data_IF_815702939018
#
_entry.id   IF_815702939018
#
_cell.length_a   1.000
_cell.length_b   1.000
_cell.length_c   1.000
_cell.angle_alpha   90.00
_cell.angle_beta   90.00
_cell.angle_gamma   90.00
#
_symmetry.space_group_name_H-M   'P 1'
#
loop_
_entity.id
_entity.type
_entity.pdbx_description
1 polymer ?
#
# COMPACT_ATOMS: atom_id res chain seq x y z
N UNK A 1 20.99 6.85 8.53
CA UNK A 1 22.18 6.67 9.13
C UNK A 1 22.79 5.32 8.91
N UNK A 2 24.14 4.87 8.64
CA UNK A 2 23.96 3.42 8.55
C UNK A 2 25.24 3.10 9.44
N UNK A 3 26.12 1.91 9.36
CA UNK A 3 26.86 1.03 9.41
C UNK A 3 27.46 0.00 8.98
N UNK A 4 28.77 -0.61 9.28
CA UNK A 4 28.89 -1.60 8.17
C UNK A 4 29.32 -2.64 9.07
N UNK A 5 29.18 -4.06 8.64
CA UNK A 5 29.34 -5.49 9.75
C UNK A 5 27.79 -5.55 10.02
N UNK A 6 26.67 -5.05 9.83
CA UNK A 6 25.74 -5.50 10.64
C UNK A 6 23.85 -5.35 9.35
N UNK A 7 23.65 -6.27 9.87
CA UNK A 7 22.07 -6.57 9.33
C UNK A 7 20.43 -6.34 10.27
N UNK A 8 19.63 -6.36 9.67
CA UNK A 8 18.04 -6.18 10.48
C UNK A 8 17.61 -7.54 10.28
N UNK A 9 17.06 -8.51 11.25
CA UNK A 9 16.38 -9.56 11.19
C UNK A 9 15.07 -9.36 10.41
N UNK A 10 14.66 -9.86 9.16
CA UNK A 10 13.09 -10.01 8.95
C UNK A 10 13.14 -8.42 8.23
N UNK A 11 11.91 -8.19 7.75
CA UNK A 11 11.18 -6.76 7.02
C UNK A 11 12.17 -6.57 6.22
N UNK A 12 12.36 -7.53 4.98
CA UNK A 12 12.13 -7.38 3.73
C UNK A 12 10.97 -6.87 2.78
N UNK A 13 11.21 -6.13 1.85
CA UNK A 13 9.96 -5.66 1.18
C UNK A 13 10.33 -5.92 -0.34
N UNK A 14 11.93 -5.13 -0.62
CA UNK A 14 12.48 -5.26 -2.04
C UNK A 14 13.68 -5.69 -1.83
N UNK A 15 14.29 -6.16 -2.85
CA UNK A 15 15.57 -6.12 -3.43
C UNK A 15 16.20 -5.60 -4.52
N UNK A 16 17.15 -4.42 -4.57
CA UNK A 16 17.55 -3.66 -6.14
C UNK A 16 19.22 -3.81 -6.19
N UNK A 17 19.70 -4.05 -7.26
CA UNK A 17 21.23 -4.45 -7.28
C UNK A 17 21.78 -3.02 -7.66
N UNK A 18 22.38 -2.51 -6.69
CA UNK A 18 23.33 -1.50 -6.43
C UNK A 18 24.16 -1.61 -5.30
N UNK A 19 25.16 -0.41 -5.47
CA UNK A 19 26.24 -0.24 -4.34
C UNK A 19 25.41 0.28 -2.95
N UNK A 20 25.99 -0.67 -1.92
CA UNK A 20 25.37 -0.08 -0.49
C UNK A 20 25.47 1.48 -0.34
N UNK A 21 26.65 2.59 -1.03
CA UNK A 21 25.95 3.77 -0.38
C UNK A 21 24.78 4.44 -1.32
N UNK A 22 24.05 3.77 -2.16
CA UNK A 22 22.84 4.32 -2.78
C UNK A 22 22.13 3.12 -2.31
N UNK A 23 21.72 2.12 -1.57
CA UNK A 23 20.64 1.76 -0.93
C UNK A 23 19.46 2.40 0.01
N UNK A 24 20.56 4.01 0.70
CA UNK A 24 19.87 4.71 1.31
C UNK A 24 18.78 5.48 0.45
N UNK A 25 19.59 6.13 -0.62
CA UNK A 25 18.27 6.56 -1.50
C UNK A 25 17.35 5.79 -2.46
N UNK A 26 17.64 4.41 -2.43
CA UNK A 26 16.61 3.28 -3.01
C UNK A 26 15.46 3.04 -2.05
N UNK A 27 15.95 2.93 -0.53
CA UNK A 27 14.90 3.37 0.81
C UNK A 27 14.28 4.45 0.64
N UNK A 28 15.11 5.36 0.29
CA UNK A 28 14.02 7.02 0.12
C UNK A 28 12.81 6.84 -0.78
N UNK A 29 13.62 6.15 -2.15
CA UNK A 29 12.40 6.34 -2.93
C UNK A 29 11.45 5.11 -3.26
N UNK A 30 11.52 4.49 -2.35
CA UNK A 30 10.87 2.49 -2.40
C UNK A 30 9.54 3.12 -1.15
N UNK A 31 8.31 3.17 -1.23
CA UNK A 31 7.33 2.89 -0.82
C UNK A 31 7.53 1.91 0.41
N UNK A 32 7.46 2.86 1.64
CA UNK A 32 7.15 1.96 3.15
C UNK A 32 8.44 1.39 3.09
N UNK A 33 9.79 2.00 2.75
CA UNK A 33 11.13 1.69 3.35
C UNK A 33 11.43 2.34 4.65
N UNK A 34 11.88 2.17 5.74
CA UNK A 34 12.46 2.41 6.54
C UNK A 34 14.15 2.26 7.14
N UNK A 35 13.90 0.90 6.67
CA UNK A 35 15.69 0.09 6.99
C UNK A 35 15.78 -0.65 5.74
N UNK A 36 17.30 -0.53 5.71
CA UNK A 36 17.64 -1.41 4.67
C UNK A 36 19.17 -1.93 5.12
N UNK A 37 19.27 -2.80 4.34
CA UNK A 37 20.68 -3.59 4.38
C UNK A 37 21.32 -4.29 3.02
N UNK A 38 22.73 -3.73 3.08
CA UNK A 38 23.50 -4.50 1.90
C UNK A 38 24.26 -5.57 1.73
N UNK A 39 24.26 -6.31 1.08
CA UNK A 39 25.41 -7.61 1.27
C UNK A 39 26.14 -7.33 -0.54
N UNK A 40 27.31 -8.33 -0.48
CA UNK A 40 27.51 -8.46 -1.55
C UNK A 40 27.28 -9.88 -2.47
N UNK A 41 25.74 -9.87 -2.35
CA UNK A 41 25.05 -11.27 -3.08
C UNK A 41 24.50 -10.36 -4.30
N UNK A 42 24.87 -11.07 -5.84
CA UNK A 42 25.01 -11.06 -6.92
C UNK A 42 25.86 -10.02 -7.07
N UNK A 43 26.95 -8.95 -6.82
CA UNK A 43 28.04 -8.31 -6.99
C UNK A 43 26.93 -6.65 -6.28
N UNK A 44 26.41 -6.79 -5.50
CA UNK A 44 25.35 -5.44 -4.61
C UNK A 44 24.40 -5.76 -4.89
N UNK A 45 23.67 -6.20 -3.58
CA UNK A 45 22.38 -6.03 -3.52
C UNK A 45 21.89 -5.44 -2.64
N UNK A 46 21.13 -4.38 -2.51
CA UNK A 46 20.15 -3.42 -1.48
C UNK A 46 18.94 -4.46 -1.44
N UNK A 47 19.09 -4.72 0.11
CA UNK A 47 17.74 -5.19 0.40
C UNK A 47 17.37 -4.22 1.52
N UNK A 48 15.86 -3.59 0.56
CA UNK A 48 15.14 -2.50 1.06
C UNK A 48 13.71 -3.36 2.31
N UNK A 49 13.80 -2.77 3.21
CA UNK A 49 12.69 -3.29 4.45
C UNK A 49 12.45 -2.26 5.07
N UNK A 50 10.81 -2.74 5.27
CA UNK A 50 9.85 -1.51 6.50
C UNK A 50 10.17 -1.71 7.96
N UNK A 51 9.58 -1.27 8.68
CA UNK A 51 9.20 -0.86 9.61
C UNK A 51 9.27 -2.35 10.86
N UNK A 52 9.39 -3.15 10.23
CA UNK A 52 8.90 -4.71 11.12
C UNK A 52 10.26 -5.12 11.07
N UNK A 53 11.37 -4.69 11.17
CA UNK A 53 12.80 -4.84 11.51
C UNK A 53 12.82 -5.49 12.85
N UNK A 54 13.63 -6.41 13.45
CA UNK A 54 14.12 -6.45 14.85
C UNK A 54 15.59 -5.84 15.32
N UNK A 55 16.20 -5.60 16.24
CA UNK A 55 17.04 -5.26 16.50
C UNK A 55 18.06 -5.44 15.71
N UNK A 56 19.27 -4.29 15.34
CA UNK A 56 20.17 -4.63 14.47
C UNK A 56 21.13 -5.96 14.83
N UNK A 57 21.27 -6.30 14.27
CA UNK A 57 22.38 -8.00 14.27
C UNK A 57 23.72 -7.53 13.65
N UNK A 58 24.99 -8.50 14.01
CA UNK A 58 25.90 -8.57 13.18
C UNK A 58 25.88 -9.45 12.41
N UNK A 59 26.24 -9.32 10.89
CA UNK A 59 26.74 -9.72 9.60
C UNK A 59 27.86 -10.38 9.52
N UNK A 60 27.95 -11.36 8.96
CA UNK A 60 29.19 -11.66 8.78
C UNK A 60 29.57 -12.36 7.88
N UNK A 61 29.03 -11.15 6.58
CA UNK A 61 29.89 -10.90 5.41
C UNK A 61 30.68 -9.37 5.83
N UNK A 62 31.90 -9.35 5.08
CA UNK A 62 32.93 -8.23 5.66
C UNK A 62 32.89 -6.96 5.04
N UNK A 63 31.73 -7.11 3.66
CA UNK A 63 30.93 -5.83 3.52
C UNK A 63 29.83 -5.19 3.51
N UNK A 64 29.03 -6.32 4.31
CA UNK A 64 27.46 -6.00 4.68
C UNK A 64 27.12 -4.86 5.40
N UNK A 65 26.64 -3.92 4.84
CA UNK A 65 26.19 -2.68 5.60
C UNK A 65 24.59 -2.55 6.08
N UNK A 66 24.00 -1.70 6.88
CA UNK A 66 22.43 -1.84 7.28
C UNK A 66 22.47 -0.06 7.68
N UNK A 67 21.24 0.04 7.86
CA UNK A 67 21.09 1.35 7.57
C UNK A 67 19.70 1.58 7.81
N UNK A 68 19.31 2.82 8.51
CA UNK A 68 18.00 3.38 8.22
C UNK A 68 17.63 4.92 7.76
N UNK A 69 17.27 5.15 7.15
CA UNK A 69 16.59 6.23 6.41
C UNK A 69 16.37 7.16 7.22
N UNK A 70 17.15 8.11 7.90
CA UNK A 70 16.55 9.11 8.24
C UNK A 70 16.01 10.53 7.47
N UNK A 71 15.31 10.19 6.55
CA UNK A 71 15.18 11.52 5.21
C UNK A 71 13.63 11.98 5.95
N UNK A 72 14.34 13.51 6.14
CA UNK A 72 13.35 14.38 5.56
C UNK A 72 12.36 14.03 4.33
N UNK A 73 11.45 13.37 4.63
CA UNK A 73 10.09 13.80 4.64
C UNK A 73 9.76 15.01 5.48
N UNK A 74 8.72 15.99 5.32
CA UNK A 74 7.96 16.57 5.99
C UNK A 74 7.81 15.33 6.87
N UNK A 75 7.95 14.75 7.97
CA UNK A 75 6.74 13.97 8.55
C UNK A 75 6.25 15.34 9.18
N UNK A 76 5.22 15.76 8.11
CA UNK A 76 4.11 16.03 8.75
C UNK A 76 3.61 14.89 9.56
N UNK A 77 3.45 14.87 10.91
CA UNK A 77 3.00 13.82 11.86
C UNK A 77 2.14 12.98 10.78
N UNK A 78 1.89 11.55 10.62
CA UNK A 78 0.80 10.68 10.22
C UNK A 78 -0.20 10.69 11.02
N UNK A 79 -1.20 12.00 10.14
CA UNK A 79 -2.35 12.31 11.12
C UNK A 79 -3.57 11.93 10.02
N UNK A 80 -4.48 11.34 10.81
CA UNK A 80 -5.64 10.79 9.98
C UNK A 80 -6.38 12.03 9.30
N UNK A 81 -6.65 12.26 8.15
CA UNK A 81 -7.17 12.92 7.21
C UNK A 81 -9.00 12.78 7.20
N UNK A 82 -8.86 11.21 7.10
CA UNK A 82 -10.51 11.16 7.24
C UNK A 82 -10.95 9.68 8.17
N UNK A 83 -12.00 9.14 8.61
CA UNK A 83 -12.07 8.21 9.44
C UNK A 83 -13.52 7.39 8.52
N UNK A 84 -13.67 6.08 8.67
CA UNK A 84 -14.94 5.74 8.01
C UNK A 84 -15.44 4.02 9.13
N UNK A 85 -16.41 4.02 9.00
CA UNK A 85 -16.93 2.10 9.45
C UNK A 85 -17.99 1.98 9.07
N UNK A 86 -17.99 0.72 8.47
CA UNK A 86 -19.12 0.24 8.20
C UNK A 86 -19.20 -1.05 7.25
N UNK A 87 -18.68 -0.81 6.80
CA UNK A 87 -18.75 -2.38 5.73
C UNK A 87 -17.44 -2.21 4.65
N UNK A 88 -17.09 -3.48 4.10
CA UNK A 88 -16.40 -3.69 3.11
C UNK A 88 -17.13 -4.36 1.91
N UNK A 89 -16.73 -3.36 0.84
CA UNK A 89 -17.42 -4.25 -0.83
C UNK A 89 -16.24 -4.68 -2.05
N UNK A 90 -16.66 -5.06 -2.47
CA UNK A 90 -15.87 -5.43 -3.79
C UNK A 90 -16.21 -4.89 -5.32
N UNK A 91 -15.58 -4.76 -5.93
CA UNK A 91 -15.35 -4.13 -7.23
C UNK A 91 -14.45 -4.42 -8.60
N UNK A 92 -13.54 -4.89 -7.77
CA UNK A 92 -12.43 -4.95 -8.66
C UNK A 92 -11.17 -6.38 -8.28
N UNK A 93 -10.42 -6.70 -9.27
CA UNK A 93 -9.70 -7.62 -9.08
C UNK A 93 -8.41 -7.64 -10.25
N UNK A 94 -6.98 -7.71 -9.76
CA UNK A 94 -6.41 -7.45 -10.69
C UNK A 94 -6.09 -8.89 -11.75
N UNK A 95 -6.44 -10.45 -11.34
CA UNK A 95 -6.62 -11.48 -11.82
C UNK A 95 -7.98 -11.59 -12.52
N UNK A 96 -8.50 -10.65 -12.91
CA UNK A 96 -10.52 -10.54 -12.93
C UNK A 96 -10.57 -11.97 -12.15
N UNK A 97 -10.81 -11.70 -11.05
CA UNK A 97 -11.45 -13.07 -10.17
C UNK A 97 -12.61 -12.17 -9.88
N UNK A 98 -13.76 -12.85 -9.76
CA UNK A 98 -15.07 -12.38 -9.29
C UNK A 98 -15.74 -13.57 -8.32
N UNK A 99 -16.52 -12.81 -7.73
CA UNK A 99 -17.45 -14.14 -6.41
C UNK A 99 -18.27 -15.10 -6.84
N UNK A 100 -18.81 -14.57 -7.96
CA UNK A 100 -19.65 -15.47 -8.55
C UNK A 100 -19.97 -16.23 -10.03
N UNK A 101 -18.57 -15.89 -10.53
CA UNK A 101 -18.37 -16.54 -11.83
C UNK A 101 -18.54 -15.48 -13.06
N UNK A 102 -19.06 -14.43 -12.58
CA UNK A 102 -18.87 -13.30 -13.55
C UNK A 102 -18.24 -13.08 -14.47
N UNK A 103 -17.94 -12.56 -15.45
CA UNK A 103 -16.85 -11.71 -16.34
C UNK A 103 -15.94 -10.66 -15.37
N UNK A 104 -14.45 -10.65 -15.88
CA UNK A 104 -13.75 -9.85 -14.98
C UNK A 104 -14.46 -8.62 -14.93
N UNK A 105 -14.28 -7.07 -14.00
CA UNK A 105 -15.06 -6.32 -14.01
C UNK A 105 -14.05 -4.98 -15.62
N UNK A 106 -14.82 -4.73 -15.61
CA UNK A 106 -14.57 -3.97 -16.57
C UNK A 106 -13.56 -2.62 -16.32
N UNK A 107 -13.43 -2.27 -15.33
CA UNK A 107 -13.00 -1.84 -14.59
C UNK A 107 -11.54 -2.20 -14.59
N UNK A 108 -11.25 -3.20 -14.35
CA UNK A 108 -9.53 -3.32 -13.83
C UNK A 108 -8.83 -3.11 -15.05
N UNK A 109 -9.37 -2.88 -16.49
CA UNK A 109 -8.61 -1.74 -17.31
C UNK A 109 -9.39 -0.72 -17.86
N UNK A 110 -10.12 -0.07 -16.98
CA UNK A 110 -10.96 1.23 -16.99
C UNK A 110 -9.50 2.36 -16.25
N UNK A 111 -9.99 3.52 -16.64
CA UNK A 111 -9.22 4.89 -15.40
C UNK A 111 -10.04 4.84 -14.38
N UNK A 112 -9.22 5.06 -12.80
CA UNK A 112 -9.86 5.49 -11.77
C UNK A 112 -10.11 6.90 -11.88
N UNK A 113 -11.11 6.95 -10.69
CA UNK A 113 -11.42 8.61 -10.18
C UNK A 113 -9.45 9.26 -9.84
N UNK A 114 -8.76 8.66 -9.27
CA UNK A 114 -7.21 9.52 -9.00
C UNK A 114 -6.62 9.17 -10.19
N UNK A 115 -6.76 8.46 -11.37
CA UNK A 115 -5.83 8.01 -12.38
C UNK A 115 -7.23 8.24 -13.72
N UNK A 116 -7.44 9.29 -14.47
CA UNK A 116 -8.49 9.02 -14.69
C UNK A 116 -8.24 9.22 -16.71
N UNK A 117 -7.64 9.20 -16.95
CA UNK A 117 -6.73 9.58 -17.95
C UNK A 117 -5.24 8.13 -18.84
N UNK A 118 -5.78 8.33 -19.98
CA UNK A 118 -4.36 7.45 -20.91
C UNK A 118 -2.86 7.70 -20.00
N UNK A 119 -2.92 8.95 -19.65
CA UNK A 119 -1.13 9.05 -19.48
C UNK A 119 -1.20 8.41 -17.48
N UNK A 120 -1.98 7.52 -17.18
CA UNK A 120 -2.10 6.55 -16.23
C UNK A 120 -2.19 5.50 -16.11
N UNK A 121 -2.39 4.56 -14.84
CA UNK A 121 -1.60 3.22 -14.85
C UNK A 121 -3.15 2.71 -14.56
N UNK A 122 -3.49 1.61 -15.56
CA UNK A 122 -5.07 0.77 -15.29
C UNK A 122 -4.41 -0.09 -14.21
N UNK A 123 -5.47 -0.79 -13.04
CA UNK A 123 -5.07 -1.91 -12.15
C UNK A 123 -4.91 -2.84 -12.74
N UNK A 124 -5.04 -3.23 -14.43
CA UNK A 124 -3.82 -4.82 -14.23
C UNK A 124 -2.79 -3.75 -14.76
N UNK A 125 -2.17 -2.65 -15.11
CA UNK A 125 -1.10 -2.25 -15.29
C UNK A 125 -0.17 -2.17 -13.98
N UNK A 126 -1.20 -1.46 -12.48
CA UNK A 126 -0.53 -1.68 -11.66
C UNK A 126 0.13 -2.71 -10.79
N UNK A 127 -0.73 -4.02 -10.98
CA UNK A 127 -0.91 -5.69 -10.80
C UNK A 127 -0.81 -5.16 -8.73
N UNK A 128 -1.70 -4.52 -8.33
CA UNK A 128 -2.19 -4.35 -6.82
C UNK A 128 -3.62 -4.91 -6.40
N UNK A 129 -3.62 -5.95 -5.44
CA UNK A 129 -4.93 -5.89 -5.05
C UNK A 129 -5.63 -5.03 -3.67
N UNK A 130 -4.25 -4.11 -3.06
CA UNK A 130 -4.59 -3.22 -1.89
C UNK A 130 -4.69 -1.93 -3.03
N UNK A 131 -6.06 -1.78 -3.10
CA UNK A 131 -6.56 -0.51 -3.87
C UNK A 131 -7.64 -0.54 -2.97
N UNK A 132 -8.08 0.10 -2.97
CA UNK A 132 -9.69 0.72 -2.33
C UNK A 132 -10.97 1.85 -3.10
N UNK A 133 -11.86 1.87 -3.18
CA UNK A 133 -12.38 3.11 -3.28
C UNK A 133 -13.26 3.20 -1.98
N UNK A 134 -13.25 5.29 -1.92
CA UNK A 134 -13.55 5.84 -1.24
C UNK A 134 -15.46 6.40 -1.68
N UNK A 135 -16.06 6.80 -0.87
CA UNK A 135 -17.25 7.28 -0.83
C UNK A 135 -17.42 8.37 -1.55
N UNK A 136 -17.96 8.03 -3.20
CA UNK A 136 -17.57 9.33 -3.91
C UNK A 136 -17.69 11.16 -3.63
N UNK A 137 -18.72 11.19 -2.54
CA UNK A 137 -18.72 12.60 -2.16
C UNK A 137 -17.89 12.93 -0.99
N UNK A 138 -16.78 12.18 -0.37
CA UNK A 138 -15.89 12.53 -0.37
C UNK A 138 -14.62 12.42 -1.17
N UNK A 139 -14.50 11.91 -1.90
CA UNK A 139 -13.45 12.33 -2.86
C UNK A 139 -13.94 13.06 -3.68
N UNK A 140 -14.95 13.50 -3.87
CA UNK A 140 -14.83 15.25 -4.93
C UNK A 140 -14.60 16.24 -3.85
N UNK A 141 -15.12 16.18 -3.00
CA UNK A 141 -14.79 16.84 -1.48
C UNK A 141 -13.26 17.38 -1.73
N UNK A 142 -12.10 16.50 -1.88
CA UNK A 142 -11.03 16.55 -1.63
C UNK A 142 -10.38 15.47 -2.34
N UNK A 143 -10.22 15.37 -3.51
CA UNK A 143 -9.56 14.58 -4.65
C UNK A 143 -8.42 14.72 -4.83
N UNK A 144 -7.67 16.47 -4.56
CA UNK A 144 -6.12 15.73 -4.29
C UNK A 144 -5.49 15.64 -3.32
N UNK A 145 -6.10 15.69 -2.03
CA UNK A 145 -5.72 15.68 -0.52
C UNK A 145 -6.04 14.51 -0.44
N UNK A 146 -6.87 13.42 -1.17
CA UNK A 146 -6.97 11.83 -0.59
C UNK A 146 -6.50 10.91 -1.23
N UNK A 147 -6.14 11.11 -3.03
CA UNK A 147 -6.12 10.27 -3.70
C UNK A 147 -4.26 9.69 -3.79
N UNK A 148 -4.54 8.26 -3.89
CA UNK A 148 -3.12 8.05 -3.57
C UNK A 148 -2.33 7.68 -1.85
N UNK A 149 -3.54 8.50 -1.21
CA UNK A 149 -3.11 8.24 0.24
C UNK A 149 -3.34 6.81 0.65
N UNK A 150 -2.37 6.36 2.02
CA UNK A 150 -2.51 5.35 2.71
C UNK A 150 -3.59 5.25 3.75
N UNK A 151 -4.31 4.10 3.41
CA UNK A 151 -5.51 3.39 4.30
C UNK A 151 -4.69 2.53 5.24
N UNK A 152 -5.02 2.89 6.64
CA UNK A 152 -5.07 1.62 7.36
C UNK A 152 -6.42 1.26 7.59
N UNK A 153 -6.55 0.29 7.58
CA UNK A 153 -7.87 -0.69 7.47
C UNK A 153 -8.19 -2.18 8.96
N UNK A 154 -8.90 -2.07 9.52
CA UNK A 154 -9.29 -2.78 10.43
C UNK A 154 -10.35 -3.27 10.13
N UNK A 155 -10.27 -4.28 10.54
CA UNK A 155 -11.57 -5.65 10.61
C UNK A 155 -12.17 -6.04 12.41
N UNK A 156 -12.89 -6.09 12.40
CA UNK A 156 -13.16 -6.16 13.89
C UNK A 156 -12.23 -5.29 14.93
N UNK A 157 -12.19 -4.29 14.67
CA UNK A 157 -10.60 -3.60 15.76
C UNK A 157 -9.51 -3.58 15.64
N UNK A 158 -9.21 -5.07 14.77
CA UNK A 158 -7.84 -4.84 14.82
C UNK A 158 -7.56 -4.85 13.19
N UNK A 159 -6.14 -4.42 13.36
CA UNK A 159 -5.57 -3.89 11.71
C UNK A 159 -5.18 -5.13 10.73
N UNK A 160 -5.67 -4.79 9.88
CA UNK A 160 -5.81 -5.40 8.36
C UNK A 160 -4.28 -5.44 7.87
N UNK A 161 -3.40 -6.33 7.37
CA UNK A 161 -1.93 -6.64 7.07
C UNK A 161 -2.42 -6.25 5.63
N UNK A 162 -1.78 -5.11 4.94
CA UNK A 162 -1.67 -4.42 4.00
C UNK A 162 -1.38 -2.97 3.52
N UNK A 163 -0.99 -2.96 2.18
CA UNK A 163 -0.69 -1.25 1.82
C UNK A 163 -1.50 -0.74 1.21
N UNK A 164 -2.44 -0.59 1.84
CA UNK A 164 -3.80 -0.13 1.26
C UNK A 164 -3.83 1.26 0.62
N UNK A 165 -4.40 1.46 -0.37
CA UNK A 165 -4.32 2.93 -1.35
C UNK A 165 -5.79 3.81 -1.58
N UNK A 166 -5.77 4.94 -1.61
CA UNK A 166 -7.06 5.31 -2.36
C UNK A 166 -6.86 5.51 -3.79
N UNK A 167 -7.22 5.03 -4.51
CA UNK A 167 -7.43 4.97 -5.66
C UNK A 167 -8.43 5.36 -6.32
N UNK A 168 -9.72 4.78 -6.35
CA UNK A 168 -10.95 5.01 -7.06
C UNK A 168 -11.82 5.83 -5.99
N UNK A 169 -12.93 6.26 -6.77
CA UNK A 169 -14.10 6.57 -5.94
C UNK A 169 -15.39 5.68 -6.21
N UNK A 170 -16.49 5.58 -5.11
CA UNK A 170 -17.36 4.80 -5.08
C UNK A 170 -18.89 5.27 -4.66
N UNK A 171 -19.68 5.19 -5.88
CA UNK A 171 -21.31 6.29 -5.71
C UNK A 171 -21.73 5.15 -4.48
N UNK A 172 -21.77 4.00 -4.69
CA UNK A 172 -22.78 3.01 -3.93
C UNK A 172 -22.05 3.29 -2.48
N UNK A 173 -21.01 3.66 -2.16
CA UNK A 173 -20.05 3.89 -0.53
C UNK A 173 -20.68 5.76 -0.10
N UNK A 174 -21.27 6.27 -0.98
CA UNK A 174 -21.52 7.62 -0.43
C UNK A 174 -22.13 7.62 0.88
N UNK A 175 -21.83 8.89 1.58
CA UNK A 175 -22.13 8.95 2.86
C UNK A 175 -21.02 8.44 4.13
N UNK A 176 -19.99 7.82 3.82
CA UNK A 176 -19.10 7.11 4.01
C UNK A 176 -19.19 6.10 5.18
N UNK A 177 -20.15 5.19 4.48
CA UNK A 177 -20.43 3.67 5.61
C UNK A 177 -20.12 2.58 4.63
N UNK A 178 -19.13 2.77 3.80
CA UNK A 178 -18.54 1.76 2.90
C UNK A 178 -16.59 1.76 2.29
N UNK A 179 -16.64 1.02 2.06
CA UNK A 179 -15.35 0.90 1.62
C UNK A 179 -14.67 -0.27 0.32
N UNK A 180 -14.64 0.66 -0.96
CA UNK A 180 -14.40 -0.69 -1.96
C UNK A 180 -13.36 -1.66 -2.18
N UNK A 181 -12.90 -2.69 -2.08
CA UNK A 181 -11.89 -3.62 -2.26
C UNK A 181 -11.42 -4.03 -3.61
N UNK A 182 -10.65 -4.74 -3.74
CA UNK A 182 -10.66 -5.89 -4.62
C UNK A 182 -11.08 -7.23 -4.12
N UNK A 183 -11.59 -8.05 -4.75
CA UNK A 183 -12.10 -9.39 -4.40
C UNK A 183 -10.86 -10.27 -3.61
N UNK A 184 -9.86 -10.27 -3.99
CA UNK A 184 -8.75 -10.84 -3.43
C UNK A 184 -8.33 -9.72 -1.79
N UNK A 185 -8.33 -8.70 -2.40
CA UNK A 185 -7.92 -8.28 -0.61
C UNK A 185 -9.35 -8.45 0.14
N UNK A 186 -10.89 -8.47 0.15
CA UNK A 186 -11.45 -8.51 1.11
C UNK A 186 -11.87 -9.67 1.65
N UNK A 187 -11.59 -10.96 0.55
CA UNK A 187 -11.31 -12.20 1.15
C UNK A 187 -10.06 -12.57 1.95
N UNK A 188 -9.22 -11.86 2.05
CA UNK A 188 -8.22 -12.07 2.85
C UNK A 188 -8.67 -11.24 4.30
N UNK A 189 -9.84 -10.32 4.55
CA UNK A 189 -10.39 -9.58 5.62
C UNK A 189 -11.39 -10.94 6.10
N UNK A 190 -11.96 -11.05 5.63
CA UNK A 190 -13.16 -12.43 5.45
C UNK A 190 -13.30 -13.38 4.50
N UNK A 191 -13.13 -14.87 4.93
CA UNK A 191 -13.44 -15.73 3.67
C UNK A 191 -14.30 -16.12 3.04
N UNK A 192 -15.16 -15.43 3.66
CA UNK A 192 -17.14 -15.47 3.54
C UNK A 192 -17.71 -14.16 2.68
N UNK A 193 -16.00 -13.35 2.04
CA UNK A 193 -16.74 -12.27 1.71
C UNK A 193 -17.83 -12.27 0.06
N UNK A 194 -17.65 -13.12 -0.91
CA UNK A 194 -18.30 -13.55 -1.82
C UNK A 194 -19.63 -13.99 -1.10
N UNK A 195 -20.05 -14.60 -0.34
CA UNK A 195 -21.11 -14.99 0.32
C UNK A 195 -22.10 -13.84 0.76
N UNK A 196 -21.32 -12.99 1.65
CA UNK A 196 -21.98 -11.73 2.35
C UNK A 196 -22.50 -10.57 1.32
N UNK A 197 -21.00 -10.72 0.22
CA UNK A 197 -21.71 -9.29 -0.95
C UNK A 197 -21.47 -8.09 -0.45
N UNK A 198 -21.30 -8.01 1.20
CA UNK A 198 -21.48 -6.95 2.05
C UNK A 198 -21.12 -7.21 3.34
N UNK A 199 -19.45 -6.71 3.50
CA UNK A 199 -18.57 -7.49 4.90
C UNK A 199 -18.71 -6.63 5.77
N UNK A 200 -19.80 -6.94 7.20
CA UNK A 200 -19.21 -5.99 8.03
C UNK A 200 -18.48 -5.63 9.02
N UNK A 201 -18.16 -4.58 9.77
CA UNK A 201 -16.85 -4.46 10.63
C UNK A 201 -15.86 -3.91 10.37
N UNK A 202 -16.46 -3.69 8.95
CA UNK A 202 -14.71 -2.91 8.32
C UNK A 202 -14.28 -1.13 8.88
N UNK A 203 -13.23 -1.00 9.29
CA UNK A 203 -13.06 0.52 9.61
C UNK A 203 -11.92 0.66 8.89
N UNK A 204 -11.43 2.22 8.58
CA UNK A 204 -10.46 2.83 7.70
C UNK A 204 -10.12 3.85 7.98
N UNK A 205 -9.11 4.30 8.35
CA UNK A 205 -8.25 5.75 8.02
C UNK A 205 -7.70 6.00 7.03
N UNK A 206 -7.40 6.78 6.72
CA UNK A 206 -6.72 7.58 5.67
C UNK A 206 -5.76 8.76 5.97
N UNK A 207 -4.56 8.05 5.81
CA UNK A 207 -3.73 9.14 6.25
C UNK A 207 -3.07 10.33 5.68
N UNK A 208 -2.27 11.16 6.29
CA UNK A 208 -1.00 11.87 5.16
C UNK A 208 0.02 11.48 4.05
N UNK A 209 0.06 9.75 4.54
CA UNK A 209 1.23 9.51 3.78
C UNK A 209 0.94 9.44 2.21
N UNK A 210 1.64 9.48 1.97
CA UNK A 210 1.69 9.10 -0.13
C UNK A 210 2.65 8.24 -0.50
N UNK A 211 1.32 7.13 -0.96
CA UNK A 211 1.70 5.68 -1.32
C UNK A 211 1.80 5.58 -3.06
N UNK A 212 0.86 6.58 -3.36
CA UNK A 212 1.04 6.68 -5.27
C UNK A 212 0.86 8.43 -5.32
N UNK A 213 1.99 8.33 -6.23
CA UNK A 213 1.94 9.85 -6.58
C UNK A 213 0.93 10.40 -7.18
N UNK A 214 0.15 11.31 -6.44
CA UNK A 214 -0.58 12.17 -7.26
C UNK A 214 0.01 12.99 -8.23
N UNK A 215 -0.87 13.11 -9.71
CA UNK A 215 -0.42 13.95 -11.01
C UNK A 215 -1.88 14.86 -11.13
N UNK A 216 -1.91 15.99 -10.66
CA UNK A 216 -2.74 16.89 -11.40
C UNK A 216 -3.52 16.70 -12.98
#
# INVERSE_FOLDING_TARGET
MWSMGCDWSGGDIANVLDTGANCGLDCVNYSGCTHFSWTEYNGGTCWLKNSNVGAAISSSQTDAMCGYVTGSGSTSPVTVLITGSGSGTYYYDVTGRTCNGDPPYAEDNGYAFCEPDSGYETLAQRDDNYIVALALDEMEANKAGLCGKQVIVSYNGNVVPGNFVVWDACQACTGGVRLDFSVTALLSINSNACELGVVPGVSWEVTTTQVIPYVQ
#
